data_IF_817526237341
#
_entry.id   IF_817526237341
#
_cell.length_a   1.000
_cell.length_b   1.000
_cell.length_c   1.000
_cell.angle_alpha   90.00
_cell.angle_beta   90.00
_cell.angle_gamma   90.00
#
_symmetry.space_group_name_H-M   'P 1'
#
loop_
_entity.id
_entity.type
_entity.pdbx_description
1 polymer ?
#
# COMPACT_ATOMS: atom_id res chain seq x y z
N UNK A 1 -10.58 -12.35 -1.39
CA UNK A 1 -11.04 -11.47 -2.88
C UNK A 1 -12.26 -10.23 -2.99
N UNK A 2 -11.30 -9.11 -2.59
CA UNK A 2 -12.62 -8.25 -2.65
C UNK A 2 -13.19 -8.50 -4.30
N UNK A 3 -14.74 -7.84 -4.05
CA UNK A 3 -15.36 -7.88 -4.85
C UNK A 3 -14.77 -6.26 -6.16
N UNK A 4 -15.05 -6.39 -7.54
CA UNK A 4 -14.40 -5.49 -8.33
C UNK A 4 -15.22 -5.19 -8.98
N UNK A 5 -15.78 -5.70 -9.59
CA UNK A 5 -17.28 -5.69 -10.52
C UNK A 5 -17.93 -3.98 -9.83
N UNK A 6 -18.55 -3.04 -11.08
CA UNK A 6 -19.34 -2.08 -10.99
C UNK A 6 -20.47 -2.22 -11.47
N UNK A 7 -21.10 -0.90 -11.30
CA UNK A 7 -22.98 -1.27 -11.61
C UNK A 7 -23.02 -1.29 -13.47
N UNK A 8 -23.81 -1.91 -13.53
CA UNK A 8 -24.09 -2.20 -15.18
C UNK A 8 -23.81 -0.54 -15.53
N UNK A 9 -23.68 0.66 -15.40
CA UNK A 9 -23.74 1.85 -15.97
C UNK A 9 -21.83 1.85 -16.34
N UNK A 10 -21.55 0.74 -15.84
CA UNK A 10 -19.62 1.24 -16.27
C UNK A 10 -19.37 0.64 -17.67
N UNK A 11 -18.82 1.46 -18.50
CA UNK A 11 -18.10 0.55 -19.68
C UNK A 11 -16.23 0.57 -19.41
N UNK A 12 -16.25 -0.59 -20.58
CA UNK A 12 -14.82 -0.15 -20.64
C UNK A 12 -14.75 0.45 -21.87
N UNK A 13 -13.76 1.50 -21.78
CA UNK A 13 -13.07 2.22 -22.80
C UNK A 13 -12.17 3.31 -22.68
N UNK A 14 -11.22 3.77 -23.50
CA UNK A 14 -10.61 4.70 -23.54
C UNK A 14 -10.57 5.78 -23.13
N UNK A 15 -10.40 6.98 -22.13
CA UNK A 15 -11.69 8.16 -21.91
C UNK A 15 -10.23 9.32 -22.71
N UNK A 16 -11.12 10.35 -23.03
CA UNK A 16 -10.15 11.20 -24.07
C UNK A 16 -9.21 12.02 -22.64
N UNK A 17 -7.95 11.59 -23.82
CA UNK A 17 -6.75 12.02 -23.13
C UNK A 17 -6.19 11.02 -22.41
N UNK A 18 -6.56 9.91 -22.48
CA UNK A 18 -5.80 8.48 -21.70
C UNK A 18 -5.44 7.75 -22.92
N UNK A 19 -4.75 6.60 -22.61
CA UNK A 19 -3.93 5.74 -23.23
C UNK A 19 -4.25 4.01 -22.85
N UNK A 20 -5.21 3.82 -21.79
CA UNK A 20 -5.40 2.91 -21.35
C UNK A 20 -7.05 2.55 -21.18
N UNK A 21 -7.48 1.51 -21.64
CA UNK A 21 -9.32 1.26 -21.14
C UNK A 21 -9.23 0.90 -19.46
N UNK A 22 -10.50 2.18 -19.19
CA UNK A 22 -10.15 2.26 -17.92
C UNK A 22 -12.33 1.95 -17.76
N UNK A 23 -12.56 1.65 -16.99
CA UNK A 23 -14.31 1.60 -16.32
C UNK A 23 -14.53 3.13 -16.34
N UNK A 24 -15.92 3.45 -17.42
CA UNK A 24 -16.08 4.87 -17.54
C UNK A 24 -17.88 4.32 -16.86
N UNK A 25 -18.29 5.40 -16.06
CA UNK A 25 -19.92 5.83 -16.31
C UNK A 25 -20.44 6.03 -17.24
N UNK A 26 -21.17 5.59 -17.74
CA UNK A 26 -21.88 6.03 -19.00
C UNK A 26 -22.94 6.91 -18.63
N UNK A 27 -22.99 7.21 -17.44
CA UNK A 27 -24.38 8.31 -17.14
C UNK A 27 -23.42 9.53 -16.74
N UNK A 28 -22.36 9.38 -16.50
CA UNK A 28 -22.14 10.92 -15.78
C UNK A 28 -20.23 10.95 -16.24
N UNK A 29 -19.72 9.95 -16.98
CA UNK A 29 -18.57 10.05 -17.74
C UNK A 29 -17.11 9.99 -16.50
N UNK A 30 -17.76 9.67 -15.22
CA UNK A 30 -17.04 9.44 -14.26
C UNK A 30 -15.77 8.10 -14.69
N UNK A 31 -14.72 8.34 -14.47
CA UNK A 31 -13.87 7.55 -14.35
C UNK A 31 -13.13 6.41 -13.27
N UNK A 32 -13.75 4.87 -13.25
CA UNK A 32 -12.81 4.65 -12.03
C UNK A 32 -11.38 3.65 -11.95
N UNK A 33 -10.64 4.85 -11.48
CA UNK A 33 -8.90 4.58 -12.09
C UNK A 33 -8.79 3.18 -10.77
N UNK A 34 -8.09 2.33 -11.12
CA UNK A 34 -7.30 1.09 -10.51
C UNK A 34 -6.16 1.33 -10.45
N UNK A 35 -5.35 1.12 -9.57
CA UNK A 35 -3.67 1.68 -9.31
C UNK A 35 -3.00 0.86 -8.50
N UNK A 36 -1.51 0.75 -8.46
CA UNK A 36 -1.25 -0.09 -7.44
C UNK A 36 -1.25 0.45 -6.12
N UNK A 37 -1.09 -0.47 -4.88
CA UNK A 37 -1.29 -0.30 -4.23
C UNK A 37 0.39 -0.15 -3.50
N UNK A 38 0.58 1.14 -2.56
CA UNK A 38 2.22 1.32 -2.18
C UNK A 38 1.90 0.49 -0.51
N UNK A 39 2.71 0.06 -0.75
CA UNK A 39 3.23 -0.84 0.75
C UNK A 39 4.43 -0.16 1.34
N UNK A 40 4.76 0.52 2.42
CA UNK A 40 5.67 1.33 3.30
C UNK A 40 6.57 0.24 4.03
N UNK A 41 7.31 0.29 4.54
CA UNK A 41 8.02 -0.22 5.40
C UNK A 41 9.19 -0.13 6.09
N UNK A 42 9.45 -0.06 7.48
CA UNK A 42 11.19 0.57 7.90
C UNK A 42 12.18 -0.60 8.35
N UNK A 43 13.24 -0.57 7.87
CA UNK A 43 14.34 -1.50 8.60
C UNK A 43 14.80 -0.11 9.92
N UNK A 44 13.97 -0.81 11.07
CA UNK A 44 14.64 -0.18 12.56
C UNK A 44 15.53 -1.52 12.83
N UNK A 45 17.00 0.10 13.12
CA UNK A 45 18.24 -1.09 14.09
C UNK A 45 17.89 -0.57 15.18
N UNK A 46 18.49 -1.26 16.17
CA UNK A 46 18.76 -1.05 17.63
C UNK A 46 19.85 -2.29 17.71
N UNK A 47 21.34 -1.46 18.39
CA UNK A 47 22.46 -2.46 19.18
C UNK A 47 22.55 -3.46 18.10
N UNK A 48 23.08 -3.21 16.54
CA UNK A 48 23.11 -4.17 15.52
C UNK A 48 21.83 -5.05 14.99
N UNK A 49 21.10 -5.10 15.64
CA UNK A 49 19.53 -6.18 15.46
C UNK A 49 18.56 -5.21 14.44
N UNK A 50 17.98 -5.98 13.97
CA UNK A 50 16.52 -5.65 13.10
C UNK A 50 15.72 -5.95 13.65
N UNK A 51 14.70 -5.30 13.76
CA UNK A 51 13.12 -5.35 14.29
C UNK A 51 12.50 -6.21 13.58
N UNK A 52 11.81 -7.17 13.52
CA UNK A 52 11.46 -8.16 12.47
C UNK A 52 9.80 -8.39 13.11
N UNK A 53 8.64 -8.50 12.51
CA UNK A 53 7.36 -8.89 13.06
C UNK A 53 7.01 -10.16 12.84
N UNK A 54 6.33 -10.74 13.23
CA UNK A 54 5.91 -12.13 12.94
C UNK A 54 3.90 -12.21 12.30
N UNK A 55 4.34 -12.62 11.32
CA UNK A 55 2.98 -12.53 10.78
C UNK A 55 1.61 -13.17 11.28
N UNK A 56 0.82 -12.96 11.93
CA UNK A 56 -0.41 -13.57 12.19
C UNK A 56 -1.75 -13.74 11.65
N UNK A 57 -1.64 -13.38 10.39
CA UNK A 57 -2.12 -13.73 9.33
C UNK A 57 -1.76 -13.86 8.12
N UNK A 58 -2.81 -14.34 7.27
CA UNK A 58 -2.62 -15.29 5.92
C UNK A 58 -2.35 -13.74 4.93
N UNK A 59 -1.59 -13.89 3.97
CA UNK A 59 -0.54 -15.32 3.91
C UNK A 59 0.78 -15.80 4.38
N UNK A 60 1.09 -16.69 4.76
CA UNK A 60 2.27 -16.84 5.31
C UNK A 60 2.67 -16.68 7.02
N UNK A 61 1.58 -17.30 7.15
CA UNK A 61 1.64 -16.82 8.73
C UNK A 61 2.72 -17.65 9.51
N UNK A 62 3.06 -16.68 10.50
CA UNK A 62 4.00 -17.40 11.20
C UNK A 62 5.18 -17.04 10.38
N UNK A 63 5.89 -16.64 9.99
CA UNK A 63 6.62 -15.85 8.65
C UNK A 63 7.31 -14.33 9.49
N UNK A 64 8.34 -14.47 9.70
CA UNK A 64 9.31 -12.90 9.56
C UNK A 64 9.06 -12.31 8.88
N UNK A 65 8.62 -11.04 9.18
CA UNK A 65 9.14 -9.76 7.92
C UNK A 65 9.59 -8.72 8.91
N UNK A 66 10.47 -7.72 8.20
CA UNK A 66 10.19 -5.89 8.17
C UNK A 66 8.62 -5.41 8.38
N UNK A 67 8.22 -4.51 9.56
CA UNK A 67 7.29 -4.30 9.78
C UNK A 67 6.79 -3.14 8.35
N UNK A 68 5.59 -3.48 7.63
CA UNK A 68 5.10 -2.79 7.04
C UNK A 68 3.64 -2.99 6.60
N UNK A 69 3.05 -2.10 5.72
CA UNK A 69 1.54 -1.97 5.33
C UNK A 69 1.21 -1.31 4.31
N UNK A 70 0.24 -1.07 4.11
CA UNK A 70 -0.32 0.03 2.53
C UNK A 70 0.05 0.90 3.20
N UNK A 71 0.17 1.92 2.49
CA UNK A 71 0.17 3.51 2.76
C UNK A 71 -0.97 3.97 2.50
N UNK A 72 -0.97 5.32 3.28
CA UNK A 72 -2.83 5.72 3.92
C UNK A 72 -2.73 7.27 2.94
N UNK A 73 -4.14 7.35 2.44
CA UNK A 73 -4.03 8.94 2.08
C UNK A 73 -3.49 9.68 2.96
N UNK A 74 -3.05 10.94 2.21
CA UNK A 74 -2.42 12.10 2.89
C UNK A 74 -0.81 11.50 3.70
N UNK A 75 -0.29 10.54 3.61
CA UNK A 75 1.17 9.84 4.04
C UNK A 75 1.96 9.90 3.22
N UNK A 76 3.23 10.44 3.91
CA UNK A 76 4.63 10.31 2.96
C UNK A 76 4.90 9.11 3.45
N UNK A 77 5.83 7.92 2.02
CA UNK A 77 6.37 7.01 2.28
C UNK A 77 6.70 6.99 4.03
N UNK A 78 7.95 7.85 4.35
CA UNK A 78 8.02 7.59 5.80
C UNK A 78 7.06 7.92 7.02
N UNK A 79 6.13 8.59 6.98
CA UNK A 79 5.29 8.60 7.78
C UNK A 79 3.84 7.49 7.68
N UNK A 80 4.14 6.55 6.29
CA UNK A 80 3.51 5.39 6.95
C UNK A 80 4.09 4.10 6.52
N UNK A 81 5.54 4.30 6.72
CA UNK A 81 6.52 3.18 7.42
C UNK A 81 6.43 3.44 9.25
N UNK A 82 6.55 4.76 10.12
CA UNK A 82 6.50 5.21 11.06
C UNK A 82 5.43 5.03 11.67
N UNK A 83 4.21 4.57 11.28
CA UNK A 83 3.28 4.38 11.64
C UNK A 83 2.24 2.54 11.53
N UNK A 84 3.22 2.27 10.72
CA UNK A 84 3.10 0.56 10.49
C UNK A 84 3.91 0.11 11.15
N UNK A 85 4.91 0.53 11.70
CA UNK A 85 5.81 -0.20 12.72
C UNK A 85 5.66 0.22 14.23
N UNK A 86 4.79 1.61 14.51
CA UNK A 86 3.73 1.47 15.59
C UNK A 86 2.90 0.77 15.67
N UNK A 87 1.87 0.69 15.21
CA UNK A 87 1.19 -0.65 14.90
C UNK A 87 1.00 -1.52 14.93
N UNK A 88 2.54 -2.50 14.33
CA UNK A 88 2.61 -3.76 14.28
C UNK A 88 3.82 -4.16 15.49
N UNK A 89 4.72 -2.83 16.15
CA UNK A 89 5.74 -3.52 17.05
C UNK A 89 5.61 -2.76 18.08
N UNK A 90 4.69 -1.11 18.00
CA UNK A 90 4.36 -0.68 18.90
C UNK A 90 6.18 0.57 19.23
N UNK A 91 6.84 0.36 18.49
CA UNK A 91 8.21 0.78 18.24
C UNK A 91 7.97 2.24 17.92
N UNK A 92 8.94 3.04 18.38
CA UNK A 92 9.14 4.84 17.87
C UNK A 92 10.49 4.49 17.61
N UNK A 93 11.08 5.26 16.90
CA UNK A 93 12.25 5.15 16.10
C UNK A 93 12.12 7.14 15.23
N UNK A 94 13.76 7.06 15.02
CA UNK A 94 14.41 8.20 14.21
C UNK A 94 13.91 7.76 12.62
N UNK A 95 13.20 8.61 12.22
CA UNK A 95 13.62 8.19 10.47
C UNK A 95 14.36 8.88 9.78
N UNK A 96 15.26 8.06 8.79
CA UNK A 96 16.44 8.68 8.47
C UNK A 96 15.96 8.91 7.13
N UNK A 97 16.68 7.89 6.47
CA UNK A 97 16.90 7.95 4.52
C UNK A 97 16.14 6.53 4.18
N UNK A 98 15.69 7.02 2.89
CA UNK A 98 14.54 5.65 2.08
C UNK A 98 15.95 5.33 1.62
N UNK A 99 15.47 3.36 2.56
CA UNK A 99 16.97 3.08 1.74
C UNK A 99 16.86 2.12 0.76
N UNK A 100 15.50 2.20 -0.31
CA UNK A 100 14.89 0.94 -1.08
C UNK A 100 13.91 1.55 -1.65
N UNK A 101 13.48 1.42 -3.16
CA UNK A 101 12.09 1.25 -3.86
C UNK A 101 12.53 -0.39 -4.50
N UNK A 102 11.74 -1.15 -4.25
CA UNK A 102 11.29 -2.41 -4.56
C UNK A 102 10.02 -2.54 -5.84
N UNK A 103 10.05 -3.38 -6.45
CA UNK A 103 8.92 -3.86 -6.99
C UNK A 103 8.65 -4.94 -7.29
#
# INVERSE_FOLDING_TARGET
>A
MSDTSLPAQFSRKIPDGDTHQRDVCSTCGYVHYVNPKIVTGAIVLHDERILLCRRAIAPRIGFWTLPAGFMELGETTAQGAARETQEEAGAQFEMQALFAIMN
#
